data_IF_220569960961
#
_entry.id   IF_220569960961
#
_cell.length_a   1.000
_cell.length_b   1.000
_cell.length_c   1.000
_cell.angle_alpha   90.00
_cell.angle_beta   90.00
_cell.angle_gamma   90.00
#
_symmetry.space_group_name_H-M   'P 1'
#
loop_
_entity.id
_entity.type
_entity.pdbx_description
1 polymer ?
#
# COMPACT_ATOMS: atom_id res chain seq x y z
N UNK A 1 25.99 7.88 -28.03
CA UNK A 1 26.37 7.08 -26.60
C UNK A 1 24.90 6.43 -26.57
N UNK A 2 24.90 5.30 -26.62
CA UNK A 2 23.90 4.03 -26.25
C UNK A 2 23.89 3.79 -25.21
N UNK A 3 22.53 4.45 -24.80
CA UNK A 3 22.53 4.60 -23.40
C UNK A 3 21.59 3.26 -22.98
N UNK A 4 22.12 2.33 -21.79
CA UNK A 4 22.06 0.87 -21.40
C UNK A 4 20.41 1.21 -21.15
N UNK A 5 19.31 0.87 -21.73
CA UNK A 5 18.24 0.88 -20.53
C UNK A 5 18.14 -0.55 -20.05
N UNK A 6 17.58 -0.50 -18.90
CA UNK A 6 16.93 -1.74 -17.52
C UNK A 6 15.41 -1.51 -17.53
N UNK A 7 14.90 -2.83 -17.42
CA UNK A 7 13.47 -2.91 -17.08
C UNK A 7 13.13 -2.51 -15.94
N UNK A 8 12.46 -2.04 -15.35
CA UNK A 8 11.46 -1.39 -14.16
C UNK A 8 11.44 -3.03 -13.11
N UNK A 9 11.85 -2.86 -11.91
CA UNK A 9 11.85 -4.36 -11.00
C UNK A 9 10.46 -4.58 -10.57
N UNK A 10 9.08 -3.54 -11.27
CA UNK A 10 7.79 -4.07 -11.11
C UNK A 10 7.11 -5.07 -12.43
N UNK A 11 7.98 -5.68 -13.07
CA UNK A 11 7.93 -5.51 -15.15
C UNK A 11 6.93 -6.82 -14.55
N UNK A 12 7.16 -7.86 -13.31
CA UNK A 12 6.11 -8.63 -13.49
C UNK A 12 5.30 -8.51 -12.92
N UNK A 13 4.93 -7.19 -12.43
CA UNK A 13 3.42 -6.70 -11.76
C UNK A 13 2.85 -6.01 -13.31
N UNK A 14 3.44 -5.88 -14.90
CA UNK A 14 2.83 -5.57 -15.45
C UNK A 14 3.46 -3.97 -16.30
N UNK A 15 4.57 -3.96 -15.73
CA UNK A 15 5.56 -2.49 -15.89
C UNK A 15 6.47 -2.86 -17.22
N UNK A 16 6.06 -2.14 -18.51
CA UNK A 16 6.79 -2.41 -19.78
C UNK A 16 7.66 -1.58 -19.48
N UNK A 17 7.50 -1.04 -18.51
CA UNK A 17 9.00 0.44 -19.00
C UNK A 17 10.55 0.00 -18.68
N UNK A 18 11.00 0.08 -19.51
CA UNK A 18 12.43 0.41 -19.74
C UNK A 18 13.33 1.78 -20.04
N UNK A 19 14.10 1.65 -18.50
CA UNK A 19 14.47 2.77 -18.56
C UNK A 19 16.42 3.10 -18.37
N UNK A 20 16.64 4.18 -18.43
CA UNK A 20 18.45 4.23 -18.04
C UNK A 20 18.02 4.16 -16.28
N UNK A 21 19.28 3.85 -15.88
CA UNK A 21 19.38 3.85 -14.36
C UNK A 21 19.55 4.90 -13.92
N UNK A 22 19.48 6.40 -14.09
CA UNK A 22 19.42 7.94 -13.69
C UNK A 22 17.79 7.88 -13.42
N UNK A 23 16.95 7.28 -14.47
CA UNK A 23 15.49 7.54 -14.02
C UNK A 23 14.59 6.36 -13.65
N UNK A 24 15.31 5.04 -13.75
CA UNK A 24 14.78 3.80 -12.98
C UNK A 24 14.24 4.45 -11.76
N UNK A 25 14.76 4.87 -10.75
CA UNK A 25 15.10 4.76 -8.83
C UNK A 25 13.62 5.70 -8.97
N UNK A 26 13.52 6.70 -9.94
CA UNK A 26 12.24 7.82 -9.67
C UNK A 26 11.29 7.44 -9.84
N UNK A 27 11.23 6.59 -11.36
CA UNK A 27 10.08 5.88 -11.61
C UNK A 27 9.64 4.98 -11.01
N UNK A 28 10.69 3.81 -10.12
CA UNK A 28 10.40 2.61 -9.32
C UNK A 28 9.47 3.22 -8.22
N UNK A 29 9.73 4.56 -7.65
CA UNK A 29 8.66 5.23 -6.40
C UNK A 29 8.04 5.22 -6.93
N UNK A 30 7.07 5.85 -7.78
CA UNK A 30 5.82 6.55 -8.17
C UNK A 30 5.59 5.48 -9.46
N UNK A 31 5.67 4.29 -9.43
CA UNK A 31 5.18 3.38 -10.27
C UNK A 31 3.67 2.30 -10.28
N UNK A 32 3.02 2.89 -11.33
CA UNK A 32 1.49 2.55 -11.09
C UNK A 32 1.34 0.73 -10.89
N UNK A 33 2.57 -0.15 -11.07
CA UNK A 33 2.37 -1.21 -10.77
C UNK A 33 3.24 -2.08 -9.84
N UNK A 34 3.84 -0.70 -9.04
CA UNK A 34 3.96 -0.87 -7.43
C UNK A 34 2.91 -1.70 -6.48
N UNK A 35 3.08 -2.79 -5.89
CA UNK A 35 2.41 -3.36 -5.25
C UNK A 35 2.45 -2.58 -3.42
N UNK A 36 1.16 -2.16 -3.40
CA UNK A 36 0.60 -1.77 -2.16
C UNK A 36 0.95 -2.63 -1.01
N UNK A 37 1.57 -2.18 -0.43
CA UNK A 37 1.21 -2.77 1.04
C UNK A 37 0.08 -2.68 2.12
N UNK A 38 -0.37 -3.87 3.29
CA UNK A 38 -1.71 -3.49 4.21
C UNK A 38 -1.47 -1.92 4.85
N UNK A 39 -2.53 -1.15 4.38
CA UNK A 39 -2.01 0.40 5.46
C UNK A 39 -2.50 -0.15 7.08
N UNK A 40 -3.24 -1.27 7.26
CA UNK A 40 -3.66 -1.43 9.05
C UNK A 40 -2.37 -1.26 9.58
N UNK A 41 -2.59 -0.31 11.04
CA UNK A 41 -1.63 -0.59 11.93
C UNK A 41 -1.47 -1.93 12.73
N UNK A 42 0.11 -2.18 12.84
CA UNK A 42 0.18 -3.34 13.80
C UNK A 42 0.84 -4.49 12.40
N UNK A 43 1.90 -4.96 12.59
CA UNK A 43 2.92 -5.56 11.83
C UNK A 43 2.39 -7.27 11.71
N UNK A 44 1.33 -7.42 12.04
CA UNK A 44 0.36 -8.92 12.01
C UNK A 44 0.29 -8.74 10.53
N UNK A 45 -0.03 -8.08 9.43
CA UNK A 45 -0.62 -8.34 8.42
C UNK A 45 0.84 -7.84 7.03
N UNK A 46 0.85 -9.17 6.21
CA UNK A 46 2.26 -9.27 5.36
C UNK A 46 1.41 -8.79 3.95
N UNK A 47 0.05 -8.62 3.61
CA UNK A 47 -0.27 -8.22 2.60
C UNK A 47 0.29 -7.19 1.20
N UNK A 48 0.57 -8.30 0.24
CA UNK A 48 0.96 -6.67 -0.86
C UNK A 48 -0.02 -7.23 -2.37
N UNK A 49 -0.40 -6.13 -2.88
CA UNK A 49 -1.01 -6.31 -3.60
C UNK A 49 -1.63 -4.96 -4.36
N UNK A 50 -2.40 -5.00 -5.85
CA UNK A 50 -2.76 -3.80 -6.40
C UNK A 50 -3.49 -3.07 -5.54
N UNK A 51 -3.67 -1.51 -5.99
CA UNK A 51 -4.53 -0.52 -5.08
C UNK A 51 -6.00 -0.94 -4.88
N UNK A 52 -6.80 -1.79 -6.20
CA UNK A 52 -8.13 -2.28 -6.42
C UNK A 52 -8.44 -3.17 -5.69
N UNK A 53 -7.57 -3.98 -4.99
CA UNK A 53 -7.46 -5.41 -4.42
C UNK A 53 -7.70 -4.79 -2.84
N UNK A 54 -6.76 -3.57 -2.76
CA UNK A 54 -6.59 -3.19 -1.03
C UNK A 54 -7.94 -3.18 -0.22
N UNK A 55 -9.01 -2.34 -0.91
CA UNK A 55 -10.37 -2.59 -0.14
C UNK A 55 -10.94 -3.85 0.28
N UNK A 56 -10.84 -4.59 -1.00
CA UNK A 56 -11.37 -5.97 -0.67
C UNK A 56 -10.48 -7.06 0.43
N UNK A 57 -9.44 -6.64 0.67
CA UNK A 57 -8.21 -7.08 1.46
C UNK A 57 -8.50 -6.95 2.84
N UNK A 58 -8.72 -5.72 2.88
CA UNK A 58 -9.75 -5.24 4.09
C UNK A 58 -10.75 -5.77 4.81
N UNK A 59 -11.94 -5.91 3.70
CA UNK A 59 -12.80 -6.16 4.13
C UNK A 59 -12.77 -7.48 4.38
N UNK A 60 -11.70 -8.73 3.93
CA UNK A 60 -12.02 -10.12 4.06
C UNK A 60 -11.08 -10.59 4.89
N UNK A 61 -9.91 -9.61 5.36
CA UNK A 61 -8.86 -9.78 6.13
C UNK A 61 -9.31 -9.41 7.73
N UNK A 62 -9.35 -7.70 7.28
CA UNK A 62 -9.24 -7.38 8.68
C UNK A 62 -10.72 -6.90 9.07
N UNK A 63 -11.59 -7.89 9.12
CA UNK A 63 -13.18 -7.39 9.85
C UNK A 63 -13.53 -6.90 10.86
N UNK A 64 -12.77 -6.59 11.54
CA UNK A 64 -12.97 -5.58 12.76
C UNK A 64 -13.00 -4.21 12.40
N UNK A 65 -12.46 -3.75 10.95
CA UNK A 65 -12.32 -2.35 10.49
C UNK A 65 -13.78 -2.04 9.81
N UNK A 66 -14.11 -1.11 10.24
CA UNK A 66 -15.73 -0.28 10.29
C UNK A 66 -15.48 0.33 9.39
N UNK A 67 -16.48 0.69 8.34
CA UNK A 67 -16.95 1.35 7.32
C UNK A 67 -17.68 2.25 7.71
N UNK A 68 -17.33 3.52 7.99
CA UNK A 68 -18.52 4.84 8.21
C UNK A 68 -18.84 5.56 6.61
N UNK A 69 -19.88 5.94 6.70
CA UNK A 69 -20.42 6.33 5.30
C UNK A 69 -20.71 8.20 5.20
N UNK A 70 -20.38 9.01 4.80
CA UNK A 70 -21.19 10.21 5.04
C UNK A 70 -19.28 11.07 5.24
N UNK A 71 -19.25 12.40 4.42
CA UNK A 71 -18.03 12.94 4.78
C UNK A 71 -17.92 13.88 5.80
N UNK A 72 -18.99 13.77 6.92
CA UNK A 72 -18.60 14.43 8.17
C UNK A 72 -19.09 13.03 9.15
N UNK A 73 -18.47 12.48 9.93
CA UNK A 73 -18.44 10.94 10.59
C UNK A 73 -17.60 11.72 11.85
N UNK A 74 -17.80 11.18 13.08
CA UNK A 74 -16.83 11.15 14.00
C UNK A 74 -16.58 9.98 14.56
N UNK A 75 -15.27 9.89 14.95
CA UNK A 75 -14.41 8.85 15.23
C UNK A 75 -14.49 8.82 16.95
N UNK A 76 -15.13 7.30 17.86
CA UNK A 76 -15.06 7.35 18.63
C UNK A 76 -14.39 6.39 19.11
N UNK A 77 -13.09 7.04 19.77
CA UNK A 77 -11.62 6.09 20.65
C UNK A 77 -12.23 5.46 22.32
N UNK A 78 -12.89 4.30 22.14
CA UNK A 78 -13.09 3.32 22.95
C UNK A 78 -11.71 3.27 23.78
N UNK A 79 -11.74 2.57 25.48
CA UNK A 79 -10.90 1.87 26.03
C UNK A 79 -9.31 2.92 26.14
N UNK A 80 -9.52 4.34 25.92
CA UNK A 80 -8.07 4.96 26.12
C UNK A 80 -7.72 4.75 26.97
N UNK A 81 -8.16 4.63 27.95
CA UNK A 81 -7.40 4.42 29.88
C UNK A 81 -6.55 3.28 29.78
N UNK A 82 -6.66 1.78 28.43
CA UNK A 82 -6.00 0.38 28.74
C UNK A 82 -4.67 1.10 28.62
N UNK A 83 -3.32 0.25 29.91
CA UNK A 83 -2.32 0.55 29.37
C UNK A 83 -1.97 -0.90 28.31
N UNK A 84 -0.92 -0.73 26.91
CA UNK A 84 -1.18 -1.43 25.96
C UNK A 84 -1.40 -0.72 24.49
N UNK A 85 -2.51 0.31 24.35
CA UNK A 85 -3.15 0.79 23.49
C UNK A 85 -1.95 0.53 21.87
N UNK A 86 -1.87 0.63 20.70
CA UNK A 86 -1.11 0.40 20.07
C UNK A 86 -0.50 1.76 19.73
N UNK A 87 0.83 1.79 19.95
CA UNK A 87 1.59 3.37 19.20
C UNK A 87 1.80 3.22 17.80
N UNK A 88 0.99 4.26 17.36
CA UNK A 88 0.62 4.74 15.59
C UNK A 88 2.17 5.05 15.31
#
# INVERSE_FOLDING_TARGET
>A
ADTILFPCKYQTNGCLLSLTHKHKLEHEDSCDFRPYMCPCPGASCKWQGSLENVMQHLWLAHKSITTLQGEDIVFLATDITLPGAVDW
#
